data_IF_057877642667
#
_entry.id   IF_057877642667
#
_cell.length_a   1.000
_cell.length_b   1.000
_cell.length_c   1.000
_cell.angle_alpha   90.00
_cell.angle_beta   90.00
_cell.angle_gamma   90.00
#
_symmetry.space_group_name_H-M   'P 1'
#
loop_
_entity.id
_entity.type
_entity.pdbx_description
1 polymer ?
#
# COMPACT_ATOMS: atom_id res chain seq x y z
N UNK A 1 -2.30 7.16 -12.12
CA UNK A 1 -3.28 6.66 -11.43
C UNK A 1 -3.42 6.87 -10.05
N UNK A 2 -4.51 6.94 -8.75
CA UNK A 2 -3.53 7.03 -7.49
C UNK A 2 -4.95 6.25 -6.94
N UNK A 3 -4.84 5.26 -6.26
CA UNK A 3 -5.57 4.45 -5.80
C UNK A 3 -5.77 4.37 -4.01
N UNK A 4 -6.38 4.93 -2.93
CA UNK A 4 -6.72 4.55 -2.06
C UNK A 4 -7.41 4.36 -1.33
N UNK A 5 -7.08 2.87 -0.37
CA UNK A 5 -7.86 1.57 0.29
C UNK A 5 -7.65 2.30 1.84
N UNK A 6 -9.01 1.94 2.41
CA UNK A 6 -8.72 1.94 4.17
C UNK A 6 -9.15 0.49 4.85
N UNK A 7 -8.03 0.01 5.29
CA UNK A 7 -8.61 -1.73 6.08
C UNK A 7 -8.34 -0.79 8.00
N UNK A 8 -9.72 -1.90 8.58
CA UNK A 8 -9.33 -1.75 9.85
C UNK A 8 -8.90 -3.16 10.34
N UNK A 9 -8.19 -2.98 11.58
CA UNK A 9 -7.52 -4.36 12.16
C UNK A 9 -6.35 -5.24 11.28
N UNK A 10 -5.96 -4.37 10.46
CA UNK A 10 -4.87 -4.86 9.78
C UNK A 10 -3.54 -4.45 10.08
N UNK A 11 -2.79 -4.97 10.50
CA UNK A 11 -1.18 -4.85 10.89
C UNK A 11 -0.60 -3.78 9.83
N UNK A 12 -0.13 -2.61 9.49
CA UNK A 12 0.26 -1.87 8.79
C UNK A 12 1.47 -2.56 8.26
N UNK A 13 2.55 -3.03 9.40
CA UNK A 13 3.70 -3.73 8.96
C UNK A 13 3.53 -5.05 8.05
N UNK A 14 2.59 -6.00 8.45
CA UNK A 14 2.40 -6.89 7.18
C UNK A 14 1.82 -6.26 6.12
N UNK A 15 0.70 -5.23 5.80
CA UNK A 15 0.31 -4.85 4.93
C UNK A 15 1.58 -4.01 3.71
N UNK A 16 2.55 -3.60 4.69
CA UNK A 16 3.81 -3.23 3.96
C UNK A 16 4.28 -4.34 3.28
N UNK A 17 4.91 -5.41 3.93
CA UNK A 17 5.49 -6.49 3.00
C UNK A 17 4.58 -7.05 2.29
N UNK A 18 3.59 -7.24 2.55
CA UNK A 18 2.43 -7.99 1.58
C UNK A 18 2.88 -7.09 0.08
N UNK A 19 2.53 -5.90 0.46
CA UNK A 19 2.64 -4.83 -0.91
C UNK A 19 3.78 -5.45 -1.43
N UNK A 20 4.83 -4.95 -0.78
CA UNK A 20 6.06 -4.83 -1.60
C UNK A 20 6.47 -6.34 -2.23
N UNK A 21 5.90 -7.49 -1.58
CA UNK A 21 6.28 -8.94 -2.40
C UNK A 21 5.50 -8.63 -3.96
N UNK A 22 3.88 -8.12 -3.87
CA UNK A 22 2.92 -8.39 -4.40
C UNK A 22 3.86 -7.47 -5.84
N UNK A 23 4.53 -6.61 -5.58
CA UNK A 23 4.50 -5.25 -6.65
C UNK A 23 6.21 -6.02 -7.12
N UNK A 24 6.91 -6.43 -5.88
CA UNK A 24 8.28 -7.57 -6.82
C UNK A 24 7.98 -8.54 -7.85
N UNK A 25 6.56 -9.53 -7.72
CA UNK A 25 6.19 -10.17 -8.80
C UNK A 25 5.87 -9.32 -9.85
N UNK A 26 5.92 -8.38 -10.04
CA UNK A 26 5.16 -7.37 -11.43
C UNK A 26 6.73 -6.88 -11.95
N UNK A 27 8.12 -7.56 -12.09
CA UNK A 27 8.96 -7.25 -12.34
C UNK A 27 9.66 -5.65 -12.29
N UNK A 28 9.53 -5.59 -10.99
CA UNK A 28 9.65 -4.02 -10.56
C UNK A 28 10.56 -3.85 -9.70
N UNK A 29 11.75 -2.91 -9.72
CA UNK A 29 12.96 -2.94 -8.61
C UNK A 29 12.29 -2.05 -7.30
N UNK A 30 12.48 -2.88 -5.97
CA UNK A 30 12.82 -1.67 -4.69
C UNK A 30 13.65 -0.88 -5.25
N UNK A 31 13.27 0.90 -5.43
CA UNK A 31 14.08 1.89 -5.39
C UNK A 31 13.93 2.43 -3.77
N UNK A 32 13.24 2.67 -2.79
CA UNK A 32 13.14 3.21 -1.78
C UNK A 32 12.14 2.23 -0.74
N UNK A 33 12.63 1.97 0.01
CA UNK A 33 11.65 0.93 1.17
C UNK A 33 11.74 1.69 2.44
N UNK A 34 11.19 2.59 2.83
CA UNK A 34 11.43 3.02 4.39
C UNK A 34 10.22 2.57 5.39
N UNK A 35 10.33 2.13 6.62
CA UNK A 35 9.08 2.24 7.47
C UNK A 35 9.72 2.77 8.86
N UNK A 36 8.99 3.81 9.12
CA UNK A 36 8.81 4.40 10.22
C UNK A 36 7.36 4.47 11.42
N UNK A 37 8.16 4.33 12.42
CA UNK A 37 7.27 4.32 13.31
C UNK A 37 7.37 5.58 14.47
N UNK A 38 6.44 6.16 14.28
CA UNK A 38 6.03 7.09 15.35
C UNK A 38 5.03 6.45 16.49
N UNK A 39 5.80 7.14 18.01
CA UNK A 39 5.14 7.33 19.23
C UNK A 39 4.19 8.34 19.10
N UNK A 40 2.52 8.26 19.30
CA UNK A 40 2.18 9.13 19.85
C UNK A 40 1.92 10.10 20.97
N UNK A 41 2.04 11.58 20.36
CA UNK A 41 2.02 12.32 21.91
C UNK A 41 1.41 12.48 22.94
N UNK A 42 -0.02 11.84 22.63
CA UNK A 42 -0.90 12.08 23.26
C UNK A 42 -1.00 10.55 24.06
N UNK A 43 -1.01 9.86 23.42
CA UNK A 43 -1.09 8.05 24.11
C UNK A 43 0.03 7.43 24.05
N UNK A 44 1.14 6.80 24.86
CA UNK A 44 1.92 6.35 25.02
C UNK A 44 2.03 4.88 24.34
N UNK A 45 0.52 4.10 24.25
CA UNK A 45 0.40 3.14 23.82
C UNK A 45 -0.09 3.32 21.90
N UNK A 46 0.24 4.26 21.47
CA UNK A 46 -0.44 4.44 20.33
C UNK A 46 0.49 4.75 19.27
N UNK A 47 1.18 3.77 18.30
CA UNK A 47 1.92 3.94 17.84
C UNK A 47 1.24 4.06 16.07
N UNK A 48 2.12 5.03 15.36
CA UNK A 48 1.57 5.32 14.01
C UNK A 48 2.42 5.00 13.36
N UNK A 49 2.44 3.95 12.37
CA UNK A 49 3.24 3.09 11.42
C UNK A 49 3.28 3.88 9.95
N UNK A 50 4.67 4.12 9.71
CA UNK A 50 4.15 5.08 8.03
C UNK A 50 5.55 4.40 7.37
N UNK A 51 4.84 3.46 6.16
CA UNK A 51 5.65 2.75 5.19
C UNK A 51 5.16 3.47 4.39
N UNK A 52 6.81 3.81 3.90
CA UNK A 52 6.68 4.55 1.86
C UNK A 52 7.58 3.49 1.25
N UNK A 53 7.07 3.08 0.18
CA UNK A 53 7.66 2.26 -0.61
C UNK A 53 7.78 2.81 -1.74
N UNK A 54 8.95 3.17 -2.81
CA UNK A 54 8.61 3.72 -4.15
C UNK A 54 9.84 2.63 -5.08
N UNK A 55 9.05 1.67 -6.30
CA UNK A 55 9.70 1.06 -7.17
C UNK A 55 9.71 1.89 -8.38
N UNK A 56 10.38 1.47 -9.08
CA UNK A 56 11.32 2.09 -10.53
C UNK A 56 11.31 1.06 -11.34
N UNK A 57 11.17 1.47 -12.72
CA UNK A 57 10.75 0.15 -13.56
C UNK A 57 12.29 -0.63 -13.84
N UNK A 58 12.42 -1.80 -13.93
CA UNK A 58 13.97 -2.47 -14.60
C UNK A 58 14.28 -2.47 -15.25
N UNK A 59 13.76 -1.57 -16.55
CA UNK A 59 14.44 -0.87 -17.76
C UNK A 59 15.28 -0.28 -17.67
N UNK A 60 16.53 -0.53 -18.52
CA UNK A 60 18.51 -0.68 -18.50
C UNK A 60 18.85 1.08 -18.91
N UNK A 61 17.43 1.84 -18.63
CA UNK A 61 17.29 3.21 -19.04
C UNK A 61 17.64 4.09 -17.79
N UNK A 62 19.01 4.63 -18.04
CA UNK A 62 19.90 5.41 -16.86
C UNK A 62 19.07 6.63 -15.72
N UNK A 63 18.10 6.81 -16.03
CA UNK A 63 16.46 7.21 -15.10
C UNK A 63 15.83 6.11 -14.54
N UNK A 64 15.79 5.52 -13.62
CA UNK A 64 15.26 4.57 -13.28
C UNK A 64 13.78 5.55 -12.53
N UNK A 65 12.72 5.31 -13.73
CA UNK A 65 11.22 6.30 -13.49
C UNK A 65 10.29 5.71 -12.31
N UNK A 66 10.79 6.86 -11.51
CA UNK A 66 9.25 6.25 -10.33
C UNK A 66 8.08 5.39 -11.27
N UNK A 67 7.30 4.18 -11.64
CA UNK A 67 6.31 3.50 -11.74
C UNK A 67 5.39 3.67 -10.89
N UNK A 68 5.66 3.37 -9.48
CA UNK A 68 4.72 2.95 -8.55
C UNK A 68 5.38 3.41 -7.07
N UNK A 69 4.51 3.85 -6.56
CA UNK A 69 4.57 4.18 -4.90
C UNK A 69 3.68 3.46 -3.84
N UNK A 70 4.03 3.78 -3.12
CA UNK A 70 2.79 2.80 -1.68
C UNK A 70 3.11 3.99 -0.76
N UNK A 71 2.27 4.00 -0.19
CA UNK A 71 2.24 5.07 0.74
C UNK A 71 0.92 4.32 2.08
N UNK A 72 1.89 3.54 3.19
CA UNK A 72 1.13 3.40 4.13
C UNK A 72 1.27 4.06 5.46
N UNK A 73 -0.20 4.27 6.12
CA UNK A 73 -0.07 4.56 7.38
C UNK A 73 -1.20 4.77 7.48
N UNK A 74 -0.76 3.76 9.46
CA UNK A 74 -2.16 3.27 10.12
C UNK A 74 -1.61 3.06 11.23
N UNK A 75 -2.51 2.89 12.28
CA UNK A 75 -2.29 2.20 13.69
C UNK A 75 -2.93 0.94 13.43
N UNK A 76 -2.07 0.03 14.60
CA UNK A 76 -2.57 -1.30 14.15
C UNK A 76 -3.47 -1.86 15.36
N UNK A 77 -4.40 -0.80 15.70
CA UNK A 77 -5.58 -1.12 16.89
C UNK A 77 -6.46 -0.33 16.23
N UNK A 78 -6.28 0.64 15.25
CA UNK A 78 -7.35 1.27 14.71
C UNK A 78 -7.81 1.16 12.71
N UNK A 79 -7.36 1.99 12.45
CA UNK A 79 -7.10 1.88 10.67
C UNK A 79 -6.10 2.06 10.44
N UNK A 80 -5.58 0.96 9.07
CA UNK A 80 -4.07 1.72 8.71
C UNK A 80 -4.89 2.56 6.77
N UNK A 81 -4.00 2.96 6.07
CA UNK A 81 -4.16 3.47 5.17
C UNK A 81 -3.31 3.41 3.91
N UNK A 82 -3.37 2.77 3.32
CA UNK A 82 -3.01 2.21 1.68
C UNK A 82 -3.25 3.26 0.64
N UNK A 83 -2.09 3.88 0.29
CA UNK A 83 -2.27 4.70 -0.67
C UNK A 83 -0.91 4.67 -2.01
N UNK A 84 -1.98 4.11 -2.93
CA UNK A 84 -0.72 3.57 -4.12
C UNK A 84 -0.59 4.88 -5.53
N UNK A 85 -0.17 5.17 -5.74
CA UNK A 85 0.21 6.21 -6.91
C UNK A 85 0.94 5.47 -7.84
N UNK A 86 0.37 5.01 -8.99
CA UNK A 86 0.73 4.51 -10.31
C UNK A 86 0.86 5.34 -11.10
N UNK A 87 1.98 5.08 -11.91
CA UNK A 87 1.87 6.21 -13.48
C UNK A 87 1.95 5.27 -14.66
N UNK A 88 0.72 5.03 -15.17
CA UNK A 88 0.53 4.28 -16.32
C UNK A 88 1.57 4.66 -17.07
N UNK A 89 1.88 5.20 -17.30
CA UNK A 89 3.00 5.64 -18.79
C UNK A 89 4.37 4.59 -18.57
N UNK A 90 4.37 3.96 -17.19
CA UNK A 90 5.86 3.13 -16.66
C UNK A 90 5.09 1.83 -16.06
N UNK A 91 4.22 1.77 -15.41
CA UNK A 91 3.20 0.98 -15.04
C UNK A 91 1.73 0.46 -15.54
N UNK A 92 1.63 -0.68 -16.36
CA UNK A 92 0.77 -0.48 -17.02
C UNK A 92 -0.84 -0.97 -16.20
N UNK A 93 -1.81 -0.79 -16.95
CA UNK A 93 -3.46 -0.17 -15.60
C UNK A 93 -3.59 -1.81 -15.37
N UNK A 94 -3.25 -2.94 -16.10
CA UNK A 94 -3.47 -4.01 -16.42
C UNK A 94 -2.66 -4.97 -14.87
N UNK A 95 -1.48 -4.66 -14.78
CA UNK A 95 -0.53 -4.94 -13.62
C UNK A 95 -0.67 -4.34 -12.60
N UNK A 96 -1.70 -3.18 -12.20
CA UNK A 96 -2.26 -2.49 -11.01
C UNK A 96 -3.42 -3.19 -10.67
N UNK A 97 -4.18 -3.67 -11.61
CA UNK A 97 -5.74 -4.45 -11.30
C UNK A 97 -5.25 -5.60 -11.00
N UNK A 98 -4.19 -6.50 -11.15
CA UNK A 98 -3.72 -7.44 -11.20
C UNK A 98 -2.99 -7.71 -9.20
N UNK A 99 -2.20 -6.48 -9.15
CA UNK A 99 -1.98 -5.76 -7.58
C UNK A 99 -3.03 -5.42 -6.96
N UNK A 100 -4.25 -4.69 -7.55
CA UNK A 100 -4.77 -4.91 -6.37
C UNK A 100 -6.03 -5.77 -6.12
N UNK A 101 -5.92 -6.80 -6.90
CA UNK A 101 -6.73 -8.31 -7.15
C UNK A 101 -6.08 -9.11 -5.85
N UNK A 102 -4.58 -9.37 -5.76
CA UNK A 102 -3.85 -9.54 -4.91
C UNK A 102 -4.63 -9.13 -3.73
N UNK A 103 -4.29 -7.76 -3.51
CA UNK A 103 -4.22 -7.01 -2.00
C UNK A 103 -5.96 -7.63 -1.41
N UNK A 104 -6.70 -7.64 -2.54
CA UNK A 104 -8.09 -7.80 -1.89
C UNK A 104 -8.73 -8.57 -1.75
N UNK A 105 -8.01 -9.69 -2.61
CA UNK A 105 -8.45 -11.59 -1.73
C UNK A 105 -7.40 -11.76 -0.32
N UNK A 106 -6.24 -10.93 -0.35
CA UNK A 106 -5.77 -11.19 1.18
C UNK A 106 -6.45 -10.05 2.55
N UNK A 107 -6.76 -8.91 2.15
CA UNK A 107 -7.64 -7.72 2.63
C UNK A 107 -8.66 -7.43 2.71
N UNK A 108 -9.09 -8.04 1.81
CA UNK A 108 -10.74 -7.73 0.97
C UNK A 108 -11.78 -7.75 2.01
N UNK A 109 -11.49 -8.50 3.23
CA UNK A 109 -12.42 -9.13 4.23
C UNK A 109 -12.25 -7.68 5.36
N UNK A 110 -11.55 -7.33 5.32
CA UNK A 110 -10.78 -5.89 6.16
C UNK A 110 -11.07 -4.84 5.72
N UNK A 111 -11.20 -4.94 4.51
CA UNK A 111 -11.58 -3.34 4.33
C UNK A 111 -12.91 -2.65 4.56
N UNK A 112 -12.33 -1.11 5.02
CA UNK A 112 -13.81 -0.50 5.44
C UNK A 112 -14.48 -0.19 4.24
N UNK A 113 -15.24 -1.20 3.20
CA UNK A 113 -16.20 -0.34 2.38
C UNK A 113 -16.93 0.77 3.36
N UNK A 114 -17.35 1.62 2.56
CA UNK A 114 -18.58 2.23 2.86
C UNK A 114 -19.79 1.51 2.90
N UNK A 115 -20.37 1.27 4.10
CA UNK A 115 -21.87 0.89 4.11
C UNK A 115 -22.76 0.69 2.49
N UNK A 116 -23.06 -0.54 2.53
CA UNK A 116 -24.11 -0.74 2.29
C UNK A 116 -25.05 -1.21 3.42
N UNK A 117 -25.42 0.02 3.46
CA UNK A 117 -26.67 -0.09 4.69
C UNK A 117 -27.82 -1.53 4.48
N UNK A 118 -27.63 -2.25 5.14
CA UNK A 118 -28.98 -3.27 4.89
C UNK A 118 -30.29 -2.49 5.04
N UNK A 119 -30.65 -2.94 3.55
CA UNK A 119 -31.87 -2.64 3.48
C UNK A 119 -32.65 -3.62 3.87
N UNK A 120 -33.08 -3.70 5.20
CA UNK A 120 -34.58 -4.89 6.02
C UNK A 120 -35.74 -3.72 5.80
#
# INVERSE_FOLDING_TARGET
MQIKKVYTRVNPGLLYDEIRDFVQKQDVVVDEAKLETYSMPTDSSSFTYRGTLTFTSNEKSKEGKECLRAHIVGVPSQETKLVIDTNDKLFSPEKVTLLLEDIDFIFGSYEERPDSDDAD
#
